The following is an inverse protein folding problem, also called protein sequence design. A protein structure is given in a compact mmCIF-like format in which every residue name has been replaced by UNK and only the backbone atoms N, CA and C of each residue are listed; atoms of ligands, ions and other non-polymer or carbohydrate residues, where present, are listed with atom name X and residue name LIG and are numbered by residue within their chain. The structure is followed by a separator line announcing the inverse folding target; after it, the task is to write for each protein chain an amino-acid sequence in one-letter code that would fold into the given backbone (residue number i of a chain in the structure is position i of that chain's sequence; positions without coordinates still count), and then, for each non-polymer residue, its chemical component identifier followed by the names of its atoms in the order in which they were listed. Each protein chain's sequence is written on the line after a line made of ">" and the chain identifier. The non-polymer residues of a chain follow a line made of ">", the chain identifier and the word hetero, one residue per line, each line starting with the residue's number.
data_IF_017049207963
#
_entry.id   IF_017049207963
#
_cell.length_a   1.000
_cell.length_b   1.000
_cell.length_c   1.000
_cell.angle_alpha   90.00
_cell.angle_beta   90.00
_cell.angle_gamma   90.00
#
_symmetry.space_group_name_H-M   'P 1'
#
loop_
_entity.id
_entity.type
_entity.pdbx_description
1 polymer ?
#
# COMPACT_ATOMS: atom_id res chain seq x y z
N UNK A 1 57.40 69.48 -32.25
CA UNK A 1 55.58 68.43 -31.87
C UNK A 1 56.09 67.45 -32.71
N UNK A 2 55.52 66.65 -31.05
CA UNK A 2 55.78 65.11 -30.91
C UNK A 2 54.18 64.50 -30.53
N UNK A 3 53.67 63.83 -30.77
CA UNK A 3 52.57 63.42 -30.19
C UNK A 3 52.65 61.91 -30.04
N UNK A 4 52.57 61.52 -29.05
CA UNK A 4 53.37 59.97 -28.68
C UNK A 4 52.08 59.25 -27.97
N UNK A 5 51.16 58.59 -29.38
CA UNK A 5 50.25 57.47 -28.82
C UNK A 5 50.60 56.26 -27.97
N UNK A 6 50.51 56.03 -26.94
CA UNK A 6 50.67 55.03 -25.77
C UNK A 6 49.00 55.11 -25.14
N UNK A 7 48.31 54.09 -25.65
CA UNK A 7 47.80 53.03 -24.92
C UNK A 7 46.00 52.44 -25.52
N UNK A 8 46.60 51.12 -25.98
CA UNK A 8 45.74 50.51 -26.32
C UNK A 8 45.87 49.01 -25.97
N UNK A 9 46.95 48.65 -25.24
CA UNK A 9 47.55 47.32 -25.01
C UNK A 9 46.93 46.49 -23.74
N UNK A 10 46.21 46.96 -22.65
CA UNK A 10 45.64 46.76 -21.34
C UNK A 10 44.57 46.07 -21.14
N UNK A 11 43.44 46.12 -22.36
CA UNK A 11 42.09 46.04 -21.71
C UNK A 11 41.61 44.72 -22.69
N UNK A 12 42.56 43.92 -23.33
CA UNK A 12 42.41 42.52 -23.56
C UNK A 12 42.47 41.26 -23.16
N UNK A 13 43.08 41.38 -21.92
CA UNK A 13 43.54 40.20 -21.22
C UNK A 13 42.02 39.43 -20.30
N UNK A 14 41.65 40.77 -19.60
CA UNK A 14 40.62 40.29 -18.47
C UNK A 14 39.35 39.79 -19.28
N UNK A 15 39.25 40.19 -20.39
CA UNK A 15 37.87 39.52 -20.48
C UNK A 15 37.56 38.31 -21.98
N UNK A 16 38.58 37.92 -21.78
CA UNK A 16 39.21 36.04 -22.17
C UNK A 16 39.22 35.62 -21.43
N UNK A 17 38.96 35.49 -20.15
CA UNK A 17 39.35 34.41 -19.20
C UNK A 17 37.86 34.23 -18.55
N UNK A 18 37.05 35.15 -18.90
CA UNK A 18 35.58 35.05 -18.11
C UNK A 18 34.86 34.02 -19.23
N UNK A 19 34.74 34.48 -20.65
CA UNK A 19 34.79 33.64 -21.42
C UNK A 19 35.12 32.10 -21.71
N UNK A 20 36.47 32.12 -21.67
CA UNK A 20 36.51 30.62 -21.90
C UNK A 20 36.12 29.92 -20.52
N UNK A 21 36.03 29.99 -18.83
CA UNK A 21 35.80 29.25 -18.02
C UNK A 21 34.51 29.04 -17.77
N UNK A 22 33.67 30.31 -18.54
CA UNK A 22 31.80 30.00 -18.96
C UNK A 22 31.70 28.93 -19.76
N UNK A 23 32.37 29.08 -20.88
CA UNK A 23 32.79 28.19 -22.09
C UNK A 23 32.78 27.01 -21.57
N UNK A 24 34.14 26.71 -20.65
CA UNK A 24 34.49 25.18 -20.62
C UNK A 24 33.54 24.71 -19.48
N UNK A 25 32.91 25.37 -18.70
CA UNK A 25 31.93 24.99 -17.59
C UNK A 25 30.70 24.49 -18.07
N UNK A 26 29.92 24.79 -19.34
CA UNK A 26 29.03 24.71 -20.14
C UNK A 26 29.38 23.73 -20.76
N UNK A 27 30.65 23.03 -21.57
CA UNK A 27 31.26 22.21 -22.11
C UNK A 27 31.30 20.49 -21.08
N UNK A 28 31.69 21.22 -19.62
CA UNK A 28 32.16 19.71 -18.97
C UNK A 28 30.50 19.67 -18.90
N UNK A 29 29.69 20.64 -18.54
CA UNK A 29 27.91 20.19 -18.12
C UNK A 29 27.49 19.46 -19.31
N UNK A 30 27.61 19.70 -20.80
CA UNK A 30 26.99 19.01 -21.54
C UNK A 30 27.51 17.73 -21.84
N UNK A 31 28.93 17.87 -21.43
CA UNK A 31 29.30 16.13 -21.35
C UNK A 31 29.03 14.99 -20.83
N UNK A 32 28.66 15.91 -19.09
CA UNK A 32 28.06 15.08 -18.03
C UNK A 32 26.05 15.06 -18.43
N UNK A 33 25.61 15.67 -18.94
CA UNK A 33 24.25 15.41 -19.83
C UNK A 33 24.01 14.17 -19.62
N UNK A 34 24.53 13.40 -20.63
CA UNK A 34 24.57 11.84 -20.69
C UNK A 34 24.34 10.75 -20.04
N UNK A 35 25.60 11.28 -19.17
CA UNK A 35 25.59 10.25 -17.97
C UNK A 35 24.68 10.44 -16.87
N UNK A 36 24.51 11.66 -16.59
CA UNK A 36 23.01 11.45 -15.52
C UNK A 36 21.59 11.19 -16.15
N UNK A 37 21.38 11.30 -17.24
CA UNK A 37 20.17 10.61 -18.21
C UNK A 37 20.37 9.54 -17.98
N UNK A 38 21.18 8.44 -18.87
CA UNK A 38 22.08 7.11 -17.97
C UNK A 38 21.54 6.68 -16.71
N UNK A 39 22.22 7.38 -15.70
CA UNK A 39 21.72 7.16 -13.91
C UNK A 39 20.42 7.50 -13.62
N UNK A 40 19.97 8.46 -14.45
CA UNK A 40 18.48 8.45 -14.08
C UNK A 40 17.23 7.44 -14.68
N UNK A 41 17.46 7.15 -16.12
CA UNK A 41 17.16 5.75 -16.66
C UNK A 41 17.35 4.29 -16.01
N UNK A 42 18.68 4.64 -15.36
CA UNK A 42 18.49 3.21 -14.78
C UNK A 42 18.29 2.96 -13.11
N UNK A 43 17.77 4.13 -12.29
CA UNK A 43 17.69 4.18 -11.33
C UNK A 43 16.02 3.83 -11.56
N UNK A 44 15.26 5.02 -11.99
CA UNK A 44 14.06 4.36 -12.87
C UNK A 44 13.57 3.05 -13.05
N UNK A 45 14.41 2.63 -14.01
CA UNK A 45 14.41 1.03 -14.28
C UNK A 45 14.13 0.09 -12.90
N UNK A 46 15.39 0.22 -11.91
CA UNK A 46 15.85 -0.32 -10.60
C UNK A 46 14.11 0.03 -10.27
N UNK A 47 13.88 1.04 -9.80
CA UNK A 47 12.81 1.75 -9.16
C UNK A 47 11.35 0.85 -9.50
N UNK A 48 11.11 0.71 -10.95
CA UNK A 48 9.86 -0.24 -11.72
C UNK A 48 10.58 -1.63 -11.30
N UNK A 49 11.49 -2.25 -11.23
CA UNK A 49 11.95 -3.60 -11.08
C UNK A 49 11.87 -4.02 -9.61
N UNK A 50 12.03 -3.25 -9.05
CA UNK A 50 12.28 -3.35 -7.25
C UNK A 50 10.51 -3.90 -7.21
N UNK A 51 9.55 -2.52 -7.79
CA UNK A 51 7.91 -2.26 -6.90
C UNK A 51 7.45 -3.49 -8.49
N UNK A 52 8.01 -4.49 -9.34
CA UNK A 52 6.98 -4.89 -9.99
C UNK A 52 7.53 -6.18 -9.05
N UNK A 53 8.79 -6.80 -8.57
CA UNK A 53 9.48 -7.66 -7.70
C UNK A 53 8.68 -7.72 -6.60
N UNK A 54 8.07 -6.48 -5.24
CA UNK A 54 7.35 -6.41 -4.38
C UNK A 54 5.80 -6.95 -4.67
N UNK A 55 5.66 -6.31 -5.96
CA UNK A 55 3.83 -6.89 -5.90
C UNK A 55 4.01 -8.42 -6.44
N UNK A 56 4.70 -8.94 -7.03
CA UNK A 56 4.80 -10.68 -7.56
C UNK A 56 5.15 -11.16 -5.94
N UNK A 57 6.27 -10.64 -5.36
CA UNK A 57 6.17 -11.66 -3.83
C UNK A 57 4.82 -11.49 -2.65
N UNK A 58 4.38 -10.26 -2.92
CA UNK A 58 3.26 -9.90 -2.22
C UNK A 58 1.64 -11.21 -3.18
N UNK A 59 2.15 -11.44 -4.17
CA UNK A 59 0.65 -12.02 -4.72
C UNK A 59 1.15 -14.00 -4.41
N UNK A 60 2.95 -14.04 -4.29
CA UNK A 60 3.14 -15.14 -3.80
C UNK A 60 2.68 -15.38 -2.78
N UNK A 61 3.39 -14.37 -1.57
CA UNK A 61 2.16 -14.90 -0.41
C UNK A 61 0.69 -14.87 -0.39
N UNK A 62 0.18 -13.89 -0.36
CA UNK A 62 -1.78 -14.35 -0.57
C UNK A 62 -2.12 -15.64 -1.19
N UNK A 63 -1.23 -16.33 -2.54
CA UNK A 63 -1.73 -17.45 -2.43
C UNK A 63 -1.27 -18.46 -1.96
N UNK A 64 0.50 -18.36 -1.17
CA UNK A 64 0.41 -19.38 -0.11
C UNK A 64 -0.54 -18.94 1.00
N UNK A 65 -0.69 -18.12 1.61
CA UNK A 65 -1.67 -17.92 2.33
C UNK A 65 -3.24 -18.92 2.69
N UNK A 66 -3.72 -18.53 1.52
CA UNK A 66 -4.63 -19.09 0.70
C UNK A 66 -4.47 -20.57 1.03
N UNK A 67 -3.52 -21.23 0.16
CA UNK A 67 -3.46 -22.79 0.11
C UNK A 67 -3.25 -23.75 1.24
N UNK A 68 -2.75 -22.48 2.22
CA UNK A 68 -3.04 -23.23 3.80
C UNK A 68 -4.10 -23.30 4.12
N UNK A 69 -4.94 -22.06 4.38
CA UNK A 69 -6.29 -22.17 4.79
C UNK A 69 -7.13 -22.95 3.80
N UNK A 70 -7.09 -23.44 2.38
CA UNK A 70 -7.42 -24.21 1.87
C UNK A 70 -7.54 -25.68 2.59
N UNK A 71 -6.13 -26.08 2.89
CA UNK A 71 -5.78 -27.02 3.47
C UNK A 71 -6.40 -27.24 5.10
N UNK A 72 -6.32 -26.41 5.67
CA UNK A 72 -7.00 -26.02 7.21
C UNK A 72 -8.84 -26.12 6.90
N UNK A 73 -9.01 -26.16 6.29
CA UNK A 73 -10.63 -26.19 5.64
C UNK A 73 -11.11 -27.43 5.44
N UNK A 74 -10.11 -28.29 4.58
CA UNK A 74 -10.29 -29.83 4.41
C UNK A 74 -10.13 -30.63 5.36
N UNK A 75 -8.86 -30.13 6.36
CA UNK A 75 -8.70 -30.96 7.66
C UNK A 75 -8.84 -30.81 8.84
N UNK A 76 -9.51 -31.11 9.38
CA UNK A 76 -9.99 -30.16 10.98
C UNK A 76 -8.92 -30.61 11.78
N UNK A 77 -7.99 -31.09 11.68
CA UNK A 77 -7.04 -31.39 12.16
C UNK A 77 -5.64 -30.67 12.29
N UNK A 78 -6.00 -29.99 10.83
CA UNK A 78 -4.58 -28.60 11.03
C UNK A 78 -5.61 -27.59 11.13
N UNK A 79 -6.80 -27.58 10.83
CA UNK A 79 -7.83 -26.10 11.45
C UNK A 79 -7.18 -26.28 12.62
N UNK A 80 -7.38 -26.75 13.41
CA UNK A 80 -6.77 -26.78 15.00
C UNK A 80 -5.91 -25.69 15.50
N UNK A 81 -5.09 -25.85 14.39
CA UNK A 81 -3.39 -24.64 15.07
C UNK A 81 -4.11 -23.67 14.54
N UNK A 82 -5.54 -23.01 13.87
CA UNK A 82 -5.74 -22.11 13.92
C UNK A 82 -6.96 -21.39 14.74
N UNK A 83 -7.37 -22.51 15.42
CA UNK A 83 -8.41 -22.39 16.52
C UNK A 83 -7.80 -21.53 17.68
N UNK A 84 -7.85 -20.05 17.33
CA UNK A 84 -7.13 -19.14 18.18
C UNK A 84 -8.74 -18.36 19.34
N UNK A 85 -9.66 -18.96 18.58
CA UNK A 85 -10.99 -18.02 19.46
C UNK A 85 -11.39 -18.44 20.71
N UNK A 86 -11.70 -17.63 21.23
CA UNK A 86 -12.61 -17.61 22.60
C UNK A 86 -13.46 -18.92 22.59
N UNK A 87 -13.42 -19.85 23.53
CA UNK A 87 -14.22 -21.08 23.35
C UNK A 87 -14.00 -21.87 22.60
N UNK A 88 -14.84 -23.11 22.70
CA UNK A 88 -14.80 -24.13 21.65
C UNK A 88 -15.99 -24.18 20.02
N UNK A 89 -15.29 -23.85 19.14
CA UNK A 89 -16.00 -23.87 17.80
C UNK A 89 -16.14 -25.22 17.26
N UNK A 90 -17.31 -25.53 16.75
CA UNK A 90 -17.40 -26.35 15.61
C UNK A 90 -16.56 -26.61 14.53
N UNK A 91 -16.37 -27.72 14.44
CA UNK A 91 -15.67 -27.95 13.26
C UNK A 91 -16.62 -27.16 11.55
N UNK A 92 -17.91 -27.53 11.60
CA UNK A 92 -18.86 -26.42 11.24
C UNK A 92 -18.21 -24.91 10.84
N UNK A 93 -18.15 -24.91 11.97
CA UNK A 93 -18.41 -22.93 12.03
C UNK A 93 -16.90 -22.84 11.90
N UNK A 94 -15.46 -23.31 12.03
CA UNK A 94 -14.71 -22.73 12.04
C UNK A 94 -13.76 -22.94 10.40
N UNK A 95 -14.71 -24.45 9.79
CA UNK A 95 -14.14 -23.77 8.56
C UNK A 95 -14.99 -22.58 7.78
N UNK A 96 -16.23 -22.06 8.40
CA UNK A 96 -17.09 -20.82 8.14
C UNK A 96 -15.98 -19.17 8.46
N UNK A 97 -15.31 -19.89 9.12
CA UNK A 97 -14.52 -18.71 10.04
C UNK A 97 -12.76 -18.35 9.31
N UNK A 98 -12.63 -19.74 8.94
CA UNK A 98 -11.40 -19.72 7.91
C UNK A 98 -11.82 -19.17 6.88
N UNK A 99 -13.11 -19.35 6.30
CA UNK A 99 -13.70 -19.12 5.09
C UNK A 99 -13.44 -17.64 5.16
N UNK A 100 -14.31 -17.17 5.93
CA UNK A 100 -14.60 -15.60 6.56
C UNK A 100 -13.18 -14.58 6.32
N UNK A 101 -12.61 -15.67 6.92
CA UNK A 101 -11.07 -14.69 7.29
C UNK A 101 -10.20 -14.50 6.04
N UNK A 102 -10.25 -15.90 4.81
CA UNK A 102 -9.68 -15.50 3.73
C UNK A 102 -10.39 -14.47 2.54
N UNK A 103 -11.89 -14.29 2.82
CA UNK A 103 -12.45 -13.09 2.04
C UNK A 103 -12.00 -11.94 3.03
N UNK A 104 -11.56 -11.78 4.09
CA UNK A 104 -11.47 -10.12 5.18
C UNK A 104 -9.73 -9.87 4.34
N UNK A 105 -9.09 -10.70 4.56
CA UNK A 105 -7.23 -10.79 4.10
C UNK A 105 -7.28 -11.08 3.11
N UNK A 106 -8.18 -11.29 1.63
CA UNK A 106 -8.54 -11.03 0.31
C UNK A 106 -8.59 -9.55 0.28
N UNK A 107 -9.34 -9.00 0.93
CA UNK A 107 -9.73 -7.59 0.02
C UNK A 107 -8.68 -6.76 1.02
N UNK A 108 -8.34 -6.73 2.31
CA UNK A 108 -6.99 -6.03 2.99
C UNK A 108 -5.97 -5.97 2.51
N UNK A 109 -5.73 -7.21 1.13
CA UNK A 109 -5.00 -7.05 0.75
C UNK A 109 -4.99 -6.62 -1.06
N UNK A 110 -6.34 -6.68 -1.52
CA UNK A 110 -6.66 -5.57 -2.69
C UNK A 110 -6.37 -4.43 -2.27
N UNK A 111 -6.69 -3.77 -1.01
CA UNK A 111 -6.73 -2.56 -0.39
C UNK A 111 -4.92 -2.03 -0.36
N UNK A 112 -4.13 -3.06 0.21
CA UNK A 112 -2.82 -2.67 0.37
C UNK A 112 -2.17 -2.60 -1.00
N UNK A 113 -2.86 -3.10 -2.08
CA UNK A 113 -2.09 -2.92 -3.57
C UNK A 113 -2.28 -1.72 -4.31
N UNK A 114 -3.34 -1.19 -3.77
CA UNK A 114 -3.79 0.22 -4.40
C UNK A 114 -4.94 -0.01 -5.68
N UNK A 115 -5.38 -1.55 -5.28
CA UNK A 115 -6.69 -1.84 -6.43
C UNK A 115 -7.84 -1.79 -6.06
N UNK A 116 -8.19 -1.12 -4.71
CA UNK A 116 -9.51 -0.99 -3.83
C UNK A 116 -9.11 0.29 -3.02
N UNK A 117 -10.21 1.01 -3.45
CA UNK A 117 -10.19 2.45 -2.52
C UNK A 117 -10.55 2.07 -1.11
N UNK A 118 -10.34 3.03 -0.04
CA UNK A 118 -10.57 2.85 0.98
C UNK A 118 -12.61 2.71 1.18
N UNK A 119 -13.64 3.51 0.08
CA UNK A 119 -14.64 3.65 -0.17
C UNK A 119 -15.19 2.24 -0.02
N UNK A 120 -14.69 1.70 -1.79
CA UNK A 120 -14.83 0.48 -2.26
C UNK A 120 -14.16 -0.36 -1.01
N UNK A 121 -13.58 -0.83 -0.27
CA UNK A 121 -13.47 -1.15 1.02
C UNK A 121 -14.57 -1.35 1.83
N UNK A 122 -15.17 -0.17 2.36
CA UNK A 122 -16.43 -0.06 3.05
C UNK A 122 -17.35 -0.12 2.34
N UNK A 123 -17.82 -0.44 1.06
CA UNK A 123 -18.59 -0.72 0.59
C UNK A 123 -18.96 -2.62 0.70
N UNK A 124 -17.63 -2.97 0.37
CA UNK A 124 -17.50 -4.44 0.65
C UNK A 124 -17.56 -4.73 2.04
N UNK A 125 -16.98 -4.68 3.14
CA UNK A 125 -17.20 -4.70 4.26
C UNK A 125 -18.84 -4.19 4.70
N UNK A 126 -19.65 -3.56 4.31
CA UNK A 126 -20.83 -3.34 4.37
C UNK A 126 -21.73 -4.19 3.90
N UNK A 127 -21.31 -5.30 3.37
CA UNK A 127 -22.05 -6.15 2.58
C UNK A 127 -21.37 -7.93 2.97
N UNK A 128 -20.56 -7.79 3.58
CA UNK A 128 -20.03 -8.86 4.15
C UNK A 128 -20.76 -9.19 5.34
N UNK A 129 -20.71 -7.87 6.05
CA UNK A 129 -21.36 -7.39 7.57
C UNK A 129 -23.22 -8.03 7.59
N UNK A 130 -23.48 -8.33 6.25
CA UNK A 130 -24.66 -8.40 6.76
C UNK A 130 -24.81 -10.08 6.48
N UNK A 131 -24.21 -10.77 6.36
CA UNK A 131 -23.90 -12.27 6.73
C UNK A 131 -23.69 -12.46 7.88
N UNK A 132 -24.34 -13.03 9.32
CA UNK A 132 -24.87 -13.46 10.04
C UNK A 132 -22.95 -14.40 10.69
N UNK A 133 -22.89 -15.13 9.95
CA UNK A 133 -21.63 -15.93 10.34
C UNK A 133 -20.17 -15.06 10.25
N UNK A 134 -20.21 -14.26 9.41
CA UNK A 134 -19.20 -13.04 8.88
C UNK A 134 -19.30 -12.17 10.45
N UNK A 135 -20.62 -12.09 10.68
CA UNK A 135 -20.49 -11.03 12.13
C UNK A 135 -19.90 -12.15 13.15
N UNK A 136 -20.55 -13.20 13.24
CA UNK A 136 -19.88 -14.31 14.18
C UNK A 136 -18.29 -14.42 14.61
N UNK A 137 -17.75 -14.79 13.56
CA UNK A 137 -16.29 -14.45 13.34
C UNK A 137 -15.64 -13.00 13.05
N UNK A 138 -16.07 -11.99 13.13
CA UNK A 138 -15.84 -10.41 13.22
C UNK A 138 -15.32 -10.75 15.01
N UNK A 139 -16.81 -10.53 15.37
CA UNK A 139 -16.66 -10.90 17.09
C UNK A 139 -15.46 -11.75 17.76
N UNK A 140 -15.72 -13.05 17.24
CA UNK A 140 -14.79 -14.05 17.45
C UNK A 140 -13.12 -13.96 17.50
N UNK A 141 -12.46 -13.11 16.30
CA UNK A 141 -11.35 -12.45 16.23
C UNK A 141 -11.12 -10.97 16.80
N UNK A 142 -12.02 -10.38 17.21
CA UNK A 142 -11.59 -8.97 17.91
C UNK A 142 -10.48 -9.07 18.83
N UNK A 143 -9.85 -10.35 19.89
CA UNK A 143 -8.94 -10.20 20.68
C UNK A 143 -7.56 -9.93 19.45
N UNK A 144 -7.64 -10.48 18.52
CA UNK A 144 -6.21 -10.92 17.78
C UNK A 144 -6.13 -9.02 17.08
N UNK A 145 -7.33 -8.24 16.56
CA UNK A 145 -7.06 -7.19 16.10
C UNK A 145 -6.80 -6.09 17.05
N UNK A 146 -7.35 -6.48 18.54
CA UNK A 146 -7.06 -5.22 19.73
C UNK A 146 -5.23 -5.54 19.88
N UNK A 147 -4.72 -6.63 19.08
CA UNK A 147 -2.84 -6.29 19.31
C UNK A 147 -2.09 -5.58 17.90
N UNK A 148 -3.20 -5.46 17.24
CA UNK A 148 -2.35 -5.18 16.04
C UNK A 148 -1.96 -3.40 16.40
N UNK A 149 -0.80 -2.74 15.82
CA UNK A 149 -0.30 -1.75 16.11
C UNK A 149 -1.15 -0.89 15.34
N UNK A 150 -2.17 0.59 16.29
CA UNK A 150 -2.83 1.36 16.24
C UNK A 150 -2.79 1.95 14.93
N UNK A 151 -1.41 2.16 14.30
CA UNK A 151 -1.39 3.21 13.40
C UNK A 151 -0.67 2.40 11.76
N UNK A 152 -1.36 0.55 11.73
CA UNK A 152 -1.10 0.39 10.62
C UNK A 152 -2.60 0.33 10.11
N UNK A 153 -2.42 0.55 8.72
CA UNK A 153 -3.70 0.51 7.79
C UNK A 153 -4.75 -1.07 7.98
N UNK A 154 -3.98 -2.15 8.52
CA UNK A 154 -5.09 -3.20 9.19
C UNK A 154 -6.16 -2.84 10.32
N UNK A 155 -5.54 -2.05 11.30
CA UNK A 155 -6.15 -1.60 12.75
C UNK A 155 -6.85 -0.73 12.27
N UNK A 156 -6.48 0.67 11.40
CA UNK A 156 -7.78 1.35 10.41
C UNK A 156 -8.45 0.83 10.11
N UNK A 157 -8.64 0.13 9.36
CA UNK A 157 -9.98 -0.78 8.37
C UNK A 157 -10.39 -1.28 9.31
N UNK A 158 -9.44 -2.38 10.43
CA UNK A 158 -10.65 -2.84 11.50
C UNK A 158 -11.15 -2.34 12.20
N UNK A 159 -11.15 -1.15 12.65
CA UNK A 159 -11.77 0.30 13.40
C UNK A 159 -12.96 0.84 12.59
N UNK A 160 -12.99 0.61 11.29
CA UNK A 160 -13.75 1.00 10.20
C UNK A 160 -15.38 0.02 10.13
N UNK A 161 -14.68 -0.97 10.58
CA UNK A 161 -15.59 -2.09 10.16
C UNK A 161 -16.29 -2.67 11.30
N UNK A 162 -15.48 -2.33 12.39
CA UNK A 162 -16.08 -2.54 13.93
C UNK A 162 -17.21 -1.42 14.24
N UNK A 163 -17.01 -0.24 13.74
CA UNK A 163 -17.66 1.36 13.39
C UNK A 163 -18.98 0.49 12.77
N UNK A 164 -18.96 0.50 11.62
CA UNK A 164 -20.24 -0.23 10.57
C UNK A 164 -21.00 -1.09 11.23
N UNK A 165 -20.42 -2.46 11.67
CA UNK A 165 -20.80 -3.19 12.61
C UNK A 165 -22.00 -2.37 13.65
N UNK A 166 -21.74 -1.93 14.45
CA UNK A 166 -22.53 -1.16 15.55
C UNK A 166 -23.28 -0.34 14.55
N UNK A 167 -23.10 0.44 13.52
CA UNK A 167 -24.13 0.91 12.66
C UNK A 167 -25.12 0.39 12.37
N UNK A 168 -24.62 -0.96 11.43
CA UNK A 168 -25.69 -1.37 11.15
C UNK A 168 -26.86 -2.72 12.31
N UNK A 169 -25.92 -2.45 13.04
CA UNK A 169 -26.81 -2.91 14.34
C UNK A 169 -27.62 -2.03 15.35
N UNK A 170 -27.60 -0.92 15.13
CA UNK A 170 -28.68 0.18 15.48
C UNK A 170 -29.34 0.54 14.37
N UNK A 171 -28.92 0.44 13.54
CA UNK A 171 -30.17 0.52 12.43
C UNK A 171 -31.10 0.16 11.89
N UNK A 172 -32.34 0.24 12.58
CA UNK A 172 -33.25 -0.16 12.11
C UNK A 172 -34.03 -0.04 11.05
N UNK A 173 -33.17 -0.29 10.16
CA UNK A 173 -34.11 -0.13 9.03
C UNK A 173 -34.15 -1.16 7.84
N UNK A 174 -34.10 -1.61 6.58
CA UNK A 174 -33.81 -2.64 5.66
C UNK A 174 -32.95 -2.25 5.21
N UNK A 175 -32.96 -1.11 4.62
CA UNK A 175 -31.50 -0.93 3.26
C UNK A 175 -30.68 -0.46 4.22
N UNK A 176 -29.95 -1.62 4.21
CA UNK A 176 -28.37 -1.54 4.95
C UNK A 176 -27.25 -1.44 3.86
N UNK A 177 -27.82 -0.91 3.04
CA UNK A 177 -26.88 -0.33 1.64
C UNK A 177 -26.41 0.99 1.94
N UNK A 178 -27.56 1.73 2.65
CA UNK A 178 -27.39 2.88 3.39
C UNK A 178 -26.56 3.48 4.47
N UNK A 179 -26.07 2.40 5.31
CA UNK A 179 -26.01 2.38 6.65
C UNK A 179 -24.32 2.81 6.47
N UNK A 180 -23.98 3.69 7.57
CA UNK A 180 -23.13 4.35 7.48
C UNK A 180 -22.24 5.45 6.53
N UNK A 181 -21.44 6.44 7.12
CA UNK A 181 -21.02 7.34 5.78
C UNK A 181 -19.70 6.80 5.57
N UNK A 182 -19.34 6.78 3.94
CA UNK A 182 -18.22 6.18 3.54
C UNK A 182 -16.99 7.36 4.13
N UNK A 183 -16.24 6.86 4.47
CA UNK A 183 -14.92 7.69 4.85
C UNK A 183 -14.48 8.54 3.21
N UNK A 184 -14.46 9.87 3.74
CA UNK A 184 -14.03 10.50 3.22
C UNK A 184 -12.47 10.48 2.55
N UNK A 185 -11.91 10.39 1.64
CA UNK A 185 -10.57 10.45 1.24
C UNK A 185 -9.38 11.25 2.50
#
# INVERSE_FOLDING_TARGET
>A
MATRNIGLRGLRAVASAGVGLAAGAAVTLAAQRPALKSLRARIEHLEHASQAQHQTNFAHQQRLHWELLSKAMDDPDLAEVLDAYDGTVSPRTQRQFLFANALYTNALCYYRMGNMTREEFFGFARSMLQNPIFREYWYATRPHRATLIDTSEEAKLGRMVDDLLVQLEEADIDEWWVVGEPPSE
#
